data_IF_857449739664
#
_entry.id   IF_857449739664
#
_cell.length_a   1.000
_cell.length_b   1.000
_cell.length_c   1.000
_cell.angle_alpha   90.00
_cell.angle_beta   90.00
_cell.angle_gamma   90.00
#
_symmetry.space_group_name_H-M   'P 1'
#
loop_
_entity.id
_entity.type
_entity.pdbx_description
1 polymer ?
#
# COMPACT_ATOMS: atom_id res chain seq x y z
N UNK A 1 30.43 3.34 5.57
CA UNK A 1 28.69 2.49 5.93
C UNK A 1 27.78 3.56 5.80
N UNK A 2 27.24 4.15 4.75
CA UNK A 2 26.19 4.63 5.64
C UNK A 2 25.11 3.85 6.12
N UNK A 3 24.31 4.31 7.70
CA UNK A 3 23.70 3.49 8.07
C UNK A 3 22.59 3.44 7.42
N UNK A 4 21.67 2.74 6.39
CA UNK A 4 20.22 2.89 6.25
C UNK A 4 19.38 2.60 7.07
N UNK A 5 18.62 3.78 7.97
CA UNK A 5 17.58 3.48 8.58
C UNK A 5 16.41 3.11 8.11
N UNK A 6 15.54 2.01 8.56
CA UNK A 6 13.82 1.75 8.27
C UNK A 6 13.48 1.89 8.47
N UNK A 7 12.28 2.71 8.25
CA UNK A 7 10.84 2.94 9.06
C UNK A 7 10.01 2.31 8.21
N UNK A 8 8.99 1.82 9.04
CA UNK A 8 8.02 0.69 8.33
C UNK A 8 6.68 1.45 8.94
N UNK A 9 5.66 1.56 7.99
CA UNK A 9 4.58 2.38 8.08
C UNK A 9 3.19 1.33 7.98
N UNK A 10 1.95 0.62 8.72
CA UNK A 10 1.12 0.17 7.98
C UNK A 10 0.23 0.64 8.53
N UNK A 11 -1.03 0.86 7.16
CA UNK A 11 -2.14 1.87 6.99
C UNK A 11 -3.90 0.26 6.88
N UNK A 12 -4.45 0.56 7.11
CA UNK A 12 -5.77 0.25 6.08
C UNK A 12 -6.35 1.33 6.14
N UNK A 13 -7.36 1.33 5.21
CA UNK A 13 -8.06 2.02 3.95
C UNK A 13 -8.97 1.33 3.76
N UNK A 14 -10.32 1.83 3.63
CA UNK A 14 -11.48 1.52 3.40
C UNK A 14 -11.79 2.41 1.93
N UNK A 15 -12.07 2.19 0.76
CA UNK A 15 -12.24 2.23 -0.33
C UNK A 15 -13.44 2.08 -0.44
N UNK A 16 -14.56 2.81 -0.80
CA UNK A 16 -15.55 2.63 -1.70
C UNK A 16 -15.68 3.07 -2.98
N UNK A 17 -15.60 2.21 -4.25
CA UNK A 17 -15.99 2.63 -5.54
C UNK A 17 -17.36 3.26 -5.81
N UNK A 18 -17.92 3.34 -7.06
CA UNK A 18 -18.93 4.08 -7.73
C UNK A 18 -20.41 2.62 -7.51
N UNK A 19 -20.02 1.17 -7.34
CA UNK A 19 -21.45 0.69 -7.09
C UNK A 19 -21.10 0.34 -5.69
N UNK A 20 -21.95 -0.18 -5.15
CA UNK A 20 -21.81 -0.44 -3.79
C UNK A 20 -20.99 -2.19 -3.72
N UNK A 21 -20.83 -3.08 -4.89
CA UNK A 21 -20.02 -3.88 -4.80
C UNK A 21 -18.73 -3.57 -4.74
N UNK A 22 -18.82 -2.49 -5.19
CA UNK A 22 -17.09 -1.79 -5.37
C UNK A 22 -16.70 -1.20 -3.59
N UNK A 23 -16.66 -1.86 -2.99
CA UNK A 23 -16.52 -1.72 -1.40
C UNK A 23 -15.29 -2.54 -1.09
N UNK A 24 -14.18 -2.00 -0.86
CA UNK A 24 -13.04 -2.66 -0.31
C UNK A 24 -12.29 -2.23 1.08
N UNK A 25 -11.60 -3.13 1.93
CA UNK A 25 -10.26 -2.64 2.40
C UNK A 25 -9.12 -2.61 2.37
N UNK A 26 -7.93 -2.36 2.18
CA UNK A 26 -7.14 -2.27 1.62
C UNK A 26 -6.17 -2.08 2.51
N UNK A 27 -4.82 -3.05 3.17
CA UNK A 27 -3.86 -2.34 4.08
C UNK A 27 -2.96 -2.94 3.42
N UNK A 28 -1.79 -1.42 3.00
CA UNK A 28 -0.74 -0.76 2.71
C UNK A 28 0.46 -1.15 3.69
N UNK A 29 1.29 -1.62 3.19
CA UNK A 29 2.80 -1.47 3.90
C UNK A 29 3.51 -0.84 3.05
N UNK A 30 4.25 0.06 3.97
CA UNK A 30 4.82 1.08 3.42
C UNK A 30 6.45 1.28 4.20
N UNK A 31 7.58 1.46 3.58
CA UNK A 31 9.10 1.47 4.17
C UNK A 31 9.33 2.78 3.44
N UNK A 32 9.88 3.46 4.10
CA UNK A 32 11.18 4.64 3.83
C UNK A 32 12.73 3.62 4.46
N UNK A 33 13.23 4.27 3.42
CA UNK A 33 14.56 4.14 3.72
C UNK A 33 15.46 5.57 3.27
N UNK A 34 15.96 5.60 4.87
CA UNK A 34 16.73 7.09 5.10
C UNK A 34 19.08 6.94 5.29
N UNK A 35 19.10 7.91 4.37
CA UNK A 35 20.41 7.53 4.07
C UNK A 35 20.81 6.97 2.78
N UNK A 36 20.13 6.81 1.83
CA UNK A 36 20.01 6.54 0.53
C UNK A 36 19.96 6.73 -0.46
N UNK A 37 19.67 6.27 -1.76
CA UNK A 37 18.38 6.93 -2.99
C UNK A 37 17.37 6.66 -2.30
N UNK A 38 16.53 7.47 -2.82
CA UNK A 38 15.38 7.91 -2.80
C UNK A 38 14.20 8.31 -1.15
N UNK A 39 15.75 8.96 -0.44
CA UNK A 39 15.74 9.63 1.03
C UNK A 39 14.09 10.83 0.78
N UNK A 40 13.24 10.38 1.33
CA UNK A 40 12.41 11.13 1.79
C UNK A 40 10.69 10.49 0.75
N UNK A 41 11.06 9.70 0.44
CA UNK A 41 9.91 8.64 -0.62
C UNK A 41 9.65 7.68 0.76
N UNK A 42 7.91 7.80 0.24
CA UNK A 42 7.47 6.26 1.23
C UNK A 42 7.35 5.43 0.05
N UNK A 43 7.88 4.18 0.08
CA UNK A 43 7.27 2.84 -0.87
C UNK A 43 6.53 2.19 -0.19
N UNK A 44 5.41 1.49 -1.40
CA UNK A 44 4.51 0.60 -0.95
C UNK A 44 4.99 -0.83 -0.88
N UNK A 45 5.59 -1.62 -0.14
CA UNK A 45 6.13 -2.75 0.57
C UNK A 45 5.23 -3.91 -0.19
N UNK A 46 4.04 -3.94 0.39
CA UNK A 46 2.48 -4.46 -0.12
C UNK A 46 1.35 -4.13 0.14
N UNK A 47 0.22 -4.84 -0.59
CA UNK A 47 -0.94 -4.21 -0.58
C UNK A 47 -1.75 -5.49 -0.44
N UNK A 48 -2.53 -5.66 0.41
CA UNK A 48 -3.21 -6.39 1.03
C UNK A 48 -4.82 -6.05 0.73
N UNK A 49 -6.13 -6.89 0.27
CA UNK A 49 -7.23 -6.59 0.60
C UNK A 49 -8.15 -7.99 1.36
N UNK A 50 -9.19 -7.14 1.72
CA UNK A 50 -9.88 -8.09 2.61
C UNK A 50 -11.29 -9.06 2.34
N UNK A 51 -11.27 -8.73 0.77
CA UNK A 51 -11.97 -9.12 -0.46
C UNK A 51 -11.82 -10.77 -1.09
N UNK A 52 -12.66 -11.62 -1.55
CA UNK A 52 -12.27 -12.82 -2.08
C UNK A 52 -12.09 -12.42 -3.22
N UNK A 53 -11.27 -11.47 -3.89
CA UNK A 53 -10.32 -11.25 -4.79
C UNK A 53 -11.21 -10.41 -5.89
N UNK A 54 -11.40 -9.18 -5.86
CA UNK A 54 -11.99 -8.16 -6.48
C UNK A 54 -11.62 -8.32 -8.39
N UNK A 55 -11.66 -9.76 -8.84
CA UNK A 55 -11.21 -10.28 -10.03
C UNK A 55 -12.01 -10.45 -10.88
N UNK A 56 -12.69 -9.31 -11.15
CA UNK A 56 -13.81 -8.76 -12.23
C UNK A 56 -13.63 -7.99 -12.96
N UNK A 57 -12.59 -6.89 -12.79
CA UNK A 57 -12.96 -6.03 -14.34
C UNK A 57 -11.68 -5.07 -13.68
N UNK A 58 -10.37 -4.98 -14.16
CA UNK A 58 -8.78 -4.79 -14.20
C UNK A 58 -9.50 -4.62 -15.48
N UNK A 59 -9.99 -3.16 -15.79
CA UNK A 59 -10.66 -2.64 -17.30
C UNK A 59 -9.02 -1.40 -16.84
N UNK A 60 -8.61 -1.30 -18.07
CA UNK A 60 -7.22 -0.32 -18.13
C UNK A 60 -7.92 0.99 -19.07
#
# INVERSE_FOLDING_TARGET
>A
SLYVRENCFKQRVWMRGLRPEEEEIFEFTMVQRVGGFWDGYWLTESLRHDGEGVARGIAY
#
